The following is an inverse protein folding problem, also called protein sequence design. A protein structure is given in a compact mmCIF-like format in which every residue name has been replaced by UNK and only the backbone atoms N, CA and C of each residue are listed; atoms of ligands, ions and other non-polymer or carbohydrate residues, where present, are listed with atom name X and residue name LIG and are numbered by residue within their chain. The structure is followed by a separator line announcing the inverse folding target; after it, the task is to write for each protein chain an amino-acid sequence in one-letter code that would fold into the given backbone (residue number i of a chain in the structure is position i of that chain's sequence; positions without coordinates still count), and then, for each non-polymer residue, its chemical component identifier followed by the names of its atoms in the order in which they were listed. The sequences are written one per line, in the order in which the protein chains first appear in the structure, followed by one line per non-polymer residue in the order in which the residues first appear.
data_IF_876211525471
#
_entry.id   IF_876211525471
#
_cell.length_a   1.000
_cell.length_b   1.000
_cell.length_c   1.000
_cell.angle_alpha   90.00
_cell.angle_beta   90.00
_cell.angle_gamma   90.00
#
_symmetry.space_group_name_H-M   'P 1'
#
loop_
_entity.id
_entity.type
_entity.pdbx_description
1 polymer ?
#
# COMPACT_ATOMS: atom_id res chain seq x y z
N UNK A 1 12.21 2.02 22.60
CA UNK A 1 13.02 1.02 22.04
C UNK A 1 12.70 0.57 20.61
N UNK A 2 13.62 -0.01 20.19
CA UNK A 2 13.39 -0.25 18.35
C UNK A 2 13.43 -1.57 18.36
N UNK A 3 12.64 -2.14 17.91
CA UNK A 3 12.05 -3.58 17.78
C UNK A 3 11.96 -4.29 16.78
N UNK A 4 12.67 -5.48 16.37
CA UNK A 4 12.15 -6.27 14.84
C UNK A 4 13.27 -5.50 13.89
N UNK A 5 14.09 -4.97 14.50
CA UNK A 5 15.17 -4.39 13.57
C UNK A 5 15.48 -5.36 12.25
N UNK A 6 15.62 -4.88 11.40
CA UNK A 6 16.13 -5.00 9.98
C UNK A 6 17.24 -4.03 8.87
N UNK A 7 18.68 -4.84 8.74
CA UNK A 7 19.19 -4.39 7.75
C UNK A 7 19.67 -5.35 6.69
N UNK A 8 19.72 -4.57 5.72
CA UNK A 8 19.89 -5.28 4.66
C UNK A 8 20.20 -4.60 3.14
N UNK A 9 20.96 -5.61 2.00
CA UNK A 9 21.02 -4.82 0.89
C UNK A 9 20.41 -4.88 -0.26
N UNK A 10 20.52 -3.79 -0.50
CA UNK A 10 19.25 -3.51 -1.95
C UNK A 10 20.25 -3.35 -3.16
N UNK A 11 19.53 -3.69 -4.42
CA UNK A 11 20.48 -3.55 -5.52
C UNK A 11 19.47 -1.36 -6.21
N UNK A 12 20.67 -0.95 -6.62
CA UNK A 12 20.45 -0.11 -7.69
C UNK A 12 20.04 0.11 -8.36
N UNK A 13 20.06 -0.92 -9.44
CA UNK A 13 20.46 -1.16 -11.28
C UNK A 13 19.36 -2.35 -11.32
N UNK A 14 18.54 -3.16 -10.55
CA UNK A 14 17.81 -4.27 -10.02
C UNK A 14 17.05 -4.30 -10.09
N UNK A 15 15.94 -4.91 -9.85
CA UNK A 15 14.79 -5.39 -9.26
C UNK A 15 14.78 -6.70 -7.84
N UNK A 16 16.25 -6.91 -7.95
CA UNK A 16 16.56 -8.60 -7.45
C UNK A 16 17.21 -8.51 -6.46
N UNK A 17 16.83 -9.23 -5.27
CA UNK A 17 17.34 -9.30 -3.87
C UNK A 17 19.06 -9.34 -4.05
N UNK A 18 19.08 -8.95 -3.03
CA UNK A 18 20.80 -9.08 -2.99
C UNK A 18 21.35 -9.99 -1.43
N UNK A 19 22.17 -10.71 -1.52
CA UNK A 19 22.33 -11.80 -0.42
C UNK A 19 22.86 -10.76 0.70
N UNK A 20 22.71 -10.73 2.01
CA UNK A 20 23.10 -9.60 2.97
C UNK A 20 25.27 -9.68 3.09
N UNK A 21 25.65 -10.79 1.91
CA UNK A 21 27.07 -10.52 2.49
C UNK A 21 27.92 -9.93 1.24
N UNK A 22 26.65 -9.39 -0.10
CA UNK A 22 27.42 -9.24 -1.01
C UNK A 22 28.31 -7.56 -1.23
N UNK A 23 29.38 -7.32 -1.60
CA UNK A 23 29.97 -6.42 -1.93
C UNK A 23 30.23 -5.81 -2.87
N UNK A 24 30.06 -4.68 -3.61
CA UNK A 24 30.31 -4.29 -4.92
C UNK A 24 29.70 -2.66 -5.02
N UNK A 25 29.47 -2.32 -6.13
CA UNK A 25 29.24 -0.91 -6.83
C UNK A 25 27.89 -1.08 -6.95
N UNK A 26 27.30 0.02 -6.63
CA UNK A 26 25.15 -0.37 -7.13
C UNK A 26 24.41 -0.73 -6.19
N UNK A 27 24.89 -0.85 -4.67
CA UNK A 27 24.74 -1.31 -3.76
C UNK A 27 23.93 -0.91 -2.47
N UNK A 28 22.74 -0.59 -2.08
CA UNK A 28 22.38 0.64 -0.50
C UNK A 28 22.42 -0.45 0.57
N UNK A 29 22.20 -0.02 1.59
CA UNK A 29 21.98 -0.91 2.72
C UNK A 29 20.35 -0.37 2.68
N UNK A 30 18.65 -0.12 2.82
CA UNK A 30 17.87 0.12 2.81
C UNK A 30 17.84 1.57 1.38
N UNK A 31 17.65 2.56 2.84
CA UNK A 31 17.81 4.51 1.56
C UNK A 31 18.68 4.63 2.05
N UNK A 32 20.04 4.20 2.27
CA UNK A 32 21.41 4.93 3.00
C UNK A 32 22.54 3.79 2.26
N UNK A 33 23.38 4.42 2.84
CA UNK A 33 24.87 3.75 2.36
C UNK A 33 25.30 3.24 3.81
N UNK A 34 26.36 2.17 4.43
CA UNK A 34 26.52 2.00 5.26
C UNK A 34 28.44 1.86 4.78
N UNK A 35 29.06 2.37 5.68
CA UNK A 35 30.64 2.35 5.79
C UNK A 35 31.13 1.09 6.72
N UNK A 36 31.48 0.53 5.96
CA UNK A 36 32.40 -1.01 6.72
C UNK A 36 33.77 -0.69 7.15
N UNK A 37 34.21 0.20 6.80
CA UNK A 37 35.33 0.42 8.19
C UNK A 37 34.99 1.14 8.91
N UNK A 38 34.20 1.96 9.40
CA UNK A 38 33.98 2.57 10.44
C UNK A 38 32.36 2.00 11.28
N UNK A 39 31.53 0.91 10.82
CA UNK A 39 30.41 0.41 11.11
C UNK A 39 29.31 1.25 11.72
N UNK A 40 29.24 2.36 10.58
CA UNK A 40 28.39 3.29 10.40
C UNK A 40 27.15 2.98 9.16
N UNK A 41 25.90 3.25 9.73
CA UNK A 41 25.22 3.39 8.66
C UNK A 41 25.00 4.79 8.58
N UNK A 42 24.54 5.84 7.40
CA UNK A 42 24.62 6.83 6.96
C UNK A 42 23.36 6.89 5.91
N UNK A 43 22.27 7.42 6.58
CA UNK A 43 20.85 7.70 5.29
C UNK A 43 21.09 8.84 4.15
N UNK A 44 20.83 8.33 3.36
CA UNK A 44 20.41 9.28 2.14
C UNK A 44 20.11 11.22 2.50
N UNK A 45 20.68 11.81 2.07
CA UNK A 45 20.09 13.33 2.13
C UNK A 45 18.46 13.58 1.87
N UNK A 46 18.03 14.01 2.81
CA UNK A 46 16.57 13.88 3.03
C UNK A 46 15.53 12.59 3.12
N UNK A 47 16.58 11.94 3.66
CA UNK A 47 15.51 10.09 4.29
C UNK A 47 15.66 10.17 5.81
N UNK A 48 14.56 9.96 6.34
CA UNK A 48 14.11 10.28 8.04
C UNK A 48 13.99 8.85 8.46
N UNK A 49 15.43 8.31 9.34
CA UNK A 49 14.91 7.08 9.91
C UNK A 49 14.03 7.40 11.69
N UNK A 50 13.36 6.62 11.53
CA UNK A 50 11.94 6.69 12.62
C UNK A 50 10.66 6.53 12.43
N UNK A 51 9.95 7.06 13.19
CA UNK A 51 8.25 7.30 13.03
C UNK A 51 7.98 8.15 12.10
N UNK A 52 8.67 9.45 11.77
CA UNK A 52 8.50 10.62 10.56
C UNK A 52 9.06 9.63 9.16
N UNK A 53 9.81 8.88 8.99
CA UNK A 53 10.62 8.29 8.27
C UNK A 53 9.06 7.69 7.10
N UNK A 54 9.65 7.23 6.08
CA UNK A 54 8.96 5.86 5.34
C UNK A 54 8.47 4.77 5.94
N UNK A 55 7.19 4.18 5.83
CA UNK A 55 6.94 2.97 6.19
C UNK A 55 6.60 2.01 5.13
N UNK A 56 6.67 0.52 4.92
CA UNK A 56 6.08 -0.21 4.05
C UNK A 56 4.86 -0.46 4.03
N UNK A 57 4.08 -0.14 5.24
CA UNK A 57 2.67 -0.14 5.00
C UNK A 57 2.12 0.93 6.18
N UNK A 58 1.45 1.86 5.48
CA UNK A 58 0.78 2.94 6.15
C UNK A 58 -0.19 2.53 6.94
N UNK A 59 -0.85 1.25 6.71
CA UNK A 59 -2.23 0.42 7.78
C UNK A 59 -1.57 -0.51 8.84
N UNK A 60 -2.07 -1.08 9.36
CA UNK A 60 -1.51 -2.49 10.26
C UNK A 60 -1.17 -3.31 9.54
N UNK A 61 0.53 -2.77 9.91
CA UNK A 61 1.76 -3.58 9.44
C UNK A 61 2.68 -3.44 10.94
N UNK A 62 3.30 -4.51 11.15
CA UNK A 62 4.15 -4.59 12.56
C UNK A 62 5.18 -5.75 12.19
N UNK A 63 6.09 -5.77 13.05
CA UNK A 63 7.37 -6.76 13.22
C UNK A 63 7.84 -7.23 12.09
N UNK A 64 8.14 -6.09 11.45
CA UNK A 64 8.36 -6.87 9.37
C UNK A 64 9.44 -7.17 9.72
N UNK A 65 9.74 -8.06 8.61
CA UNK A 65 11.49 -8.90 8.56
C UNK A 65 11.25 -9.41 7.21
N UNK A 66 12.67 -8.99 6.85
CA UNK A 66 13.02 -9.77 5.34
C UNK A 66 14.20 -10.75 5.54
N UNK A 67 13.54 -11.78 4.21
CA UNK A 67 15.29 -12.61 3.78
C UNK A 67 15.13 -12.60 2.40
N UNK A 68 16.61 -13.23 2.11
CA UNK A 68 17.19 -13.21 0.85
C UNK A 68 16.29 -14.40 0.23
N UNK A 69 15.99 -14.64 -0.69
CA UNK A 69 15.19 -15.76 -1.55
C UNK A 69 15.97 -15.95 -3.03
N UNK A 70 17.41 -16.45 -2.55
CA UNK A 70 18.80 -17.34 -3.70
C UNK A 70 17.81 -17.87 -4.60
N UNK A 71 16.58 -18.80 -4.68
CA UNK A 71 16.44 -19.69 -5.63
C UNK A 71 15.90 -19.04 -6.74
N UNK A 72 15.10 -17.67 -6.27
CA UNK A 72 14.14 -16.75 -6.89
C UNK A 72 15.10 -15.35 -7.31
N UNK A 73 16.14 -14.96 -6.78
CA UNK A 73 16.82 -14.00 -6.72
C UNK A 73 15.86 -12.19 -6.29
N UNK A 74 15.21 -12.23 -5.37
CA UNK A 74 14.19 -11.55 -4.43
C UNK A 74 14.57 -11.32 -2.89
N UNK A 75 14.03 -10.07 -2.47
CA UNK A 75 13.83 -10.28 -1.23
C UNK A 75 12.72 -10.19 -1.03
N UNK A 76 12.09 -11.05 -0.17
CA UNK A 76 10.72 -11.27 0.43
C UNK A 76 10.80 -10.56 1.65
N UNK A 77 9.57 -9.85 1.68
CA UNK A 77 8.90 -9.07 3.41
C UNK A 77 7.86 -9.45 4.02
N UNK A 78 8.20 -10.47 5.03
CA UNK A 78 7.07 -10.65 5.72
C UNK A 78 6.88 -9.50 7.05
N UNK A 79 5.69 -9.43 7.43
CA UNK A 79 5.04 -8.69 8.27
C UNK A 79 3.87 -9.08 9.50
N UNK A 80 3.33 -8.97 10.29
CA UNK A 80 2.23 -9.19 11.29
C UNK A 80 1.11 -8.05 11.21
N UNK A 81 -0.05 -8.45 11.09
CA UNK A 81 -1.10 -7.47 11.10
C UNK A 81 -1.80 -7.95 12.26
N UNK A 82 -1.92 -7.25 13.24
CA UNK A 82 -2.71 -7.56 14.40
C UNK A 82 -3.96 -7.49 14.36
N UNK A 83 -4.41 -7.93 15.23
CA UNK A 83 -6.16 -8.45 14.70
C UNK A 83 -6.23 -6.56 14.99
N UNK A 84 -7.94 -6.47 14.66
CA UNK A 84 -9.05 -5.68 14.84
C UNK A 84 -9.91 -6.14 15.64
N UNK A 85 -10.36 -7.20 15.74
CA UNK A 85 -11.14 -8.30 16.82
C UNK A 85 -11.13 -7.62 17.96
N UNK A 86 -11.97 -7.70 19.07
CA UNK A 86 -11.71 -7.88 20.20
C UNK A 86 -11.20 -9.21 21.14
N UNK A 87 -10.69 -9.58 21.91
CA UNK A 87 -10.79 -10.54 22.53
C UNK A 87 -12.21 -10.87 23.35
N UNK A 88 -12.82 -12.02 23.37
CA UNK A 88 -12.34 -13.46 23.07
C UNK A 88 -11.80 -14.04 21.12
N UNK A 89 -12.50 -13.23 20.95
CA UNK A 89 -13.04 -13.32 19.04
C UNK A 89 -11.82 -13.64 18.21
N UNK A 90 -10.67 -12.89 18.81
CA UNK A 90 -9.09 -13.00 18.00
C UNK A 90 -8.82 -14.58 18.54
N UNK A 91 -8.78 -14.65 19.54
CA UNK A 91 -7.78 -15.89 20.25
C UNK A 91 -8.42 -17.22 19.52
N UNK A 92 -9.99 -17.28 19.17
CA UNK A 92 -10.46 -18.40 18.93
C UNK A 92 -9.90 -18.20 17.12
N UNK A 93 -9.49 -17.16 16.22
CA UNK A 93 -9.33 -17.25 14.91
C UNK A 93 -8.08 -18.13 14.98
N UNK A 94 -6.64 -18.29 16.37
CA UNK A 94 -5.38 -18.97 16.12
C UNK A 94 -4.46 -18.70 14.87
N UNK A 95 -4.82 -17.65 14.40
CA UNK A 95 -3.44 -16.98 13.23
C UNK A 95 -3.48 -15.55 12.67
N UNK A 96 -2.22 -15.13 12.87
CA UNK A 96 -2.99 -13.63 11.87
C UNK A 96 -1.29 -13.23 11.35
N UNK A 97 -1.37 -12.65 10.06
CA UNK A 97 -0.01 -12.33 9.06
C UNK A 97 -0.70 -11.95 7.78
N UNK A 98 0.63 -11.34 7.19
CA UNK A 98 0.44 -10.13 5.64
C UNK A 98 0.43 -11.42 5.11
N UNK A 99 0.15 -11.11 3.93
CA UNK A 99 1.01 -11.77 2.46
C UNK A 99 2.52 -11.78 2.20
N UNK A 100 3.16 -12.65 1.92
CA UNK A 100 4.38 -12.03 1.29
C UNK A 100 4.55 -11.07 0.50
N UNK A 101 5.91 -10.30 0.44
CA UNK A 101 5.83 -9.09 -0.37
C UNK A 101 7.40 -9.16 -0.96
N UNK A 102 7.41 -9.19 -2.63
CA UNK A 102 8.46 -8.91 -3.15
C UNK A 102 9.24 -7.44 -3.10
N UNK A 103 10.24 -6.96 -2.01
CA UNK A 103 10.69 -5.62 -2.67
C UNK A 103 11.93 -5.55 -2.89
N UNK A 104 12.03 -4.13 -3.31
CA UNK A 104 13.17 -3.90 -4.12
C UNK A 104 13.17 -1.80 -4.38
N UNK A 105 14.32 -1.46 -4.89
CA UNK A 105 14.59 0.04 -4.65
C UNK A 105 13.70 0.45 -5.63
N UNK A 106 12.49 1.66 -5.51
CA UNK A 106 12.26 2.30 -6.79
C UNK A 106 13.45 2.64 -7.62
N UNK A 107 13.39 3.38 -9.11
CA UNK A 107 13.70 3.50 -10.25
C UNK A 107 14.42 5.55 -9.46
N UNK A 108 13.75 6.30 -8.61
CA UNK A 108 14.17 7.05 -7.81
C UNK A 108 15.34 7.57 -7.08
N UNK A 109 15.21 5.88 -6.16
CA UNK A 109 15.94 5.79 -5.10
C UNK A 109 15.82 6.56 -3.57
N UNK A 110 14.55 6.89 -3.88
CA UNK A 110 14.32 7.40 -2.54
C UNK A 110 13.05 6.90 -2.05
N UNK A 111 12.57 5.91 -2.53
CA UNK A 111 11.75 4.30 -1.12
C UNK A 111 11.35 3.08 -2.38
N UNK A 112 11.15 2.50 -0.90
CA UNK A 112 11.15 1.00 -1.66
C UNK A 112 9.66 0.41 -2.10
N UNK A 113 9.69 -0.51 -3.24
CA UNK A 113 8.09 -0.59 -4.21
C UNK A 113 8.18 -2.13 -3.02
N UNK A 114 6.82 -2.43 -3.24
CA UNK A 114 6.61 -3.47 -3.00
C UNK A 114 5.36 -4.09 -3.77
N UNK A 115 5.47 -5.47 -3.54
CA UNK A 115 4.58 -6.22 -4.33
C UNK A 115 4.15 -7.84 -4.37
N UNK A 116 3.34 -8.49 -4.15
CA UNK A 116 3.07 -9.59 -3.34
C UNK A 116 3.68 -10.77 -4.82
N UNK A 117 4.34 -11.85 -3.67
CA UNK A 117 5.12 -12.68 -4.35
C UNK A 117 4.17 -13.20 -5.46
N UNK A 118 4.68 -13.43 -6.72
CA UNK A 118 4.17 -13.77 -8.05
C UNK A 118 3.26 -15.73 -7.93
N UNK A 119 3.70 -16.07 -6.95
CA UNK A 119 3.28 -17.35 -5.97
C UNK A 119 1.65 -16.76 -6.35
N UNK A 120 1.23 -15.91 -5.39
CA UNK A 120 -0.40 -15.54 -5.21
C UNK A 120 -1.30 -15.77 -6.37
N UNK A 121 -0.75 -15.51 -7.89
CA UNK A 121 -1.03 -15.45 -9.10
C UNK A 121 -1.83 -17.24 -9.00
N UNK A 122 -1.09 -17.92 -8.80
CA UNK A 122 -1.64 -19.52 -8.89
C UNK A 122 -3.08 -19.60 -8.58
N UNK A 123 -3.70 -18.72 -7.49
CA UNK A 123 -4.67 -18.86 -6.71
C UNK A 123 -6.30 -18.03 -7.69
N UNK A 124 -5.29 -16.95 -8.39
CA UNK A 124 -6.46 -16.72 -9.74
C UNK A 124 -7.11 -17.34 -10.15
N UNK A 125 -8.38 -17.51 -10.22
CA UNK A 125 -9.46 -18.25 -11.25
C UNK A 125 -9.89 -17.78 -12.16
N UNK A 126 -11.67 -17.35 -12.46
CA UNK A 126 -12.07 -16.82 -12.81
C UNK A 126 -12.24 -15.68 -13.18
N UNK A 127 -10.74 -15.00 -14.21
CA UNK A 127 -11.03 -13.60 -14.23
C UNK A 127 -12.07 -12.90 -15.31
N UNK A 128 -12.36 -11.44 -14.42
CA UNK A 128 -12.96 -10.94 -15.02
C UNK A 128 -12.65 -9.43 -15.59
N UNK A 129 -12.17 -8.87 -16.84
CA UNK A 129 -12.01 -7.84 -17.33
C UNK A 129 -13.02 -6.93 -17.61
N UNK A 130 -13.03 -5.92 -17.23
CA UNK A 130 -13.63 -4.48 -18.14
C UNK A 130 -13.21 -3.64 -18.94
N UNK A 131 -13.69 -3.38 -20.00
CA UNK A 131 -13.30 -2.30 -20.60
C UNK A 131 -13.11 -0.75 -19.77
N UNK A 132 -12.89 0.11 -20.31
CA UNK A 132 -11.97 1.40 -20.14
C UNK A 132 -13.64 1.86 -20.24
N UNK A 133 -14.20 2.42 -18.92
CA UNK A 133 -15.31 3.15 -18.53
C UNK A 133 -15.19 4.20 -18.48
N UNK A 134 -16.16 5.07 -18.32
CA UNK A 134 -16.04 6.69 -18.02
C UNK A 134 -17.37 6.72 -16.92
N UNK A 135 -16.70 6.64 -15.65
CA UNK A 135 -17.00 7.11 -14.06
C UNK A 135 -17.93 8.13 -14.30
N UNK A 136 -19.22 8.69 -14.53
CA UNK A 136 -19.58 10.38 -13.95
C UNK A 136 -19.32 10.18 -12.30
N UNK A 137 -19.55 11.62 -12.42
CA UNK A 137 -18.98 12.25 -10.55
C UNK A 137 -20.83 11.39 -10.04
N UNK A 138 -20.18 11.10 -8.60
CA UNK A 138 -20.86 10.43 -7.71
C UNK A 138 -21.90 8.97 -8.20
N UNK A 139 -21.14 8.70 -9.55
CA UNK A 139 -21.64 7.43 -10.05
C UNK A 139 -21.09 6.19 -9.44
N UNK A 140 -21.38 5.26 -9.15
CA UNK A 140 -20.90 4.08 -8.72
C UNK A 140 -21.00 2.66 -9.87
N UNK A 141 -20.44 1.80 -10.39
CA UNK A 141 -20.10 0.62 -11.26
C UNK A 141 -19.62 -0.53 -10.14
N UNK A 142 -21.11 -1.21 -10.43
CA UNK A 142 -20.98 -2.73 -9.60
C UNK A 142 -19.88 -3.27 -10.36
N UNK A 143 -19.24 -4.42 -9.80
CA UNK A 143 -18.74 -5.00 -9.97
C UNK A 143 -19.31 -6.80 -10.49
N UNK A 144 -19.74 -6.96 -11.56
CA UNK A 144 -20.91 -8.04 -10.87
C UNK A 144 -19.68 -9.76 -11.24
N UNK A 145 -19.91 -10.97 -11.34
CA UNK A 145 -19.66 -11.97 -11.29
C UNK A 145 -18.16 -12.72 -10.59
N UNK A 146 -18.13 -11.97 -9.68
CA UNK A 146 -16.29 -12.58 -8.89
C UNK A 146 -16.94 -12.59 -7.42
N UNK A 147 -16.45 -13.17 -6.52
CA UNK A 147 -16.11 -13.99 -5.28
C UNK A 147 -15.77 -13.16 -4.10
N UNK A 148 -16.92 -11.78 -3.93
CA UNK A 148 -16.10 -10.92 -3.14
C UNK A 148 -15.57 -11.02 -1.99
N UNK A 149 -15.74 -11.48 -1.61
CA UNK A 149 -15.02 -11.98 0.00
C UNK A 149 -13.44 -12.25 -0.18
N UNK A 150 -13.31 -13.32 -1.54
CA UNK A 150 -11.73 -13.45 -2.00
C UNK A 150 -11.79 -13.43 -3.48
N UNK A 151 -11.66 -12.31 -3.24
CA UNK A 151 -11.17 -11.81 -4.94
C UNK A 151 -9.58 -10.81 -5.11
N UNK A 152 -8.89 -10.87 -6.23
CA UNK A 152 -7.49 -9.87 -6.54
C UNK A 152 -7.96 -9.08 -7.54
N UNK A 153 -7.90 -8.08 -7.02
CA UNK A 153 -8.33 -6.91 -8.26
C UNK A 153 -7.16 -5.75 -8.57
N UNK A 154 -7.09 -5.46 -10.04
CA UNK A 154 -6.43 -4.60 -9.91
C UNK A 154 -6.80 -3.50 -11.03
N UNK A 155 -7.21 -2.15 -10.37
CA UNK A 155 -7.54 -0.87 -11.17
C UNK A 155 -6.88 -0.01 -11.79
N UNK A 156 -6.69 0.58 -13.23
CA UNK A 156 -6.18 1.64 -13.57
C UNK A 156 -6.95 3.18 -13.63
N UNK A 157 -6.99 3.85 -13.34
CA UNK A 157 -7.72 5.23 -13.07
C UNK A 157 -6.97 6.48 -14.43
N UNK A 158 -7.79 6.52 -15.54
CA UNK A 158 -7.76 7.80 -16.13
C UNK A 158 -8.33 8.82 -15.75
N UNK A 159 -7.40 10.40 -15.21
CA UNK A 159 -8.13 10.81 -14.56
C UNK A 159 -8.12 12.15 -16.01
N UNK A 160 -9.46 12.80 -16.53
CA UNK A 160 -9.71 13.84 -16.88
C UNK A 160 -9.83 15.03 -15.66
N UNK A 161 -9.36 16.33 -16.48
CA UNK A 161 -9.93 17.44 -16.09
C UNK A 161 -8.42 17.63 -14.56
N UNK A 162 -7.92 16.98 -14.91
CA UNK A 162 -6.41 17.28 -13.73
C UNK A 162 -6.14 18.30 -13.01
N UNK A 163 -6.60 19.47 -14.14
CA UNK A 163 -6.24 20.83 -13.92
C UNK A 163 -7.07 21.68 -13.05
N UNK A 164 -8.00 20.73 -12.68
CA UNK A 164 -9.44 21.04 -12.10
C UNK A 164 -8.93 20.74 -10.36
N UNK A 165 -8.24 20.57 -10.42
CA UNK A 165 -7.73 20.14 -8.64
C UNK A 165 -7.32 21.20 -8.06
N UNK A 166 -8.10 21.86 -6.99
CA UNK A 166 -7.67 22.78 -5.92
C UNK A 166 -5.84 22.67 -5.53
N UNK A 167 -5.58 23.67 -5.34
CA UNK A 167 -3.95 23.73 -4.31
C UNK A 167 -4.42 23.32 -2.99
N UNK A 168 -3.38 22.21 -2.82
CA UNK A 168 -3.17 21.21 -1.38
C UNK A 168 -2.61 22.55 -0.33
N UNK A 169 -3.09 22.52 0.95
CA UNK A 169 -2.97 23.31 1.79
C UNK A 169 -1.64 22.95 2.20
N UNK A 170 -0.62 24.11 2.30
CA UNK A 170 0.31 23.62 2.64
C UNK A 170 0.88 23.14 4.13
N UNK A 171 -0.11 23.80 5.48
CA UNK A 171 -0.18 22.82 6.30
C UNK A 171 -0.41 21.17 6.60
N UNK A 172 -0.69 20.43 5.23
CA UNK A 172 -1.38 19.20 5.60
C UNK A 172 -0.58 18.53 5.13
N UNK A 173 0.12 18.33 6.29
CA UNK A 173 1.54 17.32 6.33
C UNK A 173 1.05 15.47 6.64
N UNK A 174 -0.05 15.63 7.37
CA UNK A 174 -0.13 14.47 7.91
C UNK A 174 -1.65 13.24 6.62
N UNK A 175 -0.80 12.32 6.30
CA UNK A 175 -1.79 11.83 5.06
C UNK A 175 -3.08 11.11 5.73
N UNK A 176 -2.76 10.35 6.80
CA UNK A 176 -3.67 9.57 7.81
C UNK A 176 -4.86 10.92 8.21
N UNK A 177 -4.36 11.73 9.05
CA UNK A 177 -5.19 12.98 9.13
C UNK A 177 -6.17 13.36 8.11
N UNK A 178 -5.42 13.63 7.37
CA UNK A 178 -6.15 13.74 6.16
C UNK A 178 -7.77 13.20 5.47
N UNK A 179 -7.00 12.21 5.44
CA UNK A 179 -7.87 10.53 5.20
C UNK A 179 -8.84 10.77 6.41
N UNK A 180 -9.26 10.82 7.43
CA UNK A 180 -10.01 10.43 8.34
C UNK A 180 -11.33 12.32 8.52
N UNK A 181 -10.58 13.34 8.29
CA UNK A 181 -11.07 14.41 7.84
C UNK A 181 -12.41 14.32 7.01
N UNK A 182 -13.42 14.31 7.45
CA UNK A 182 -14.86 14.14 6.82
C UNK A 182 -15.53 15.46 5.91
N UNK A 183 -14.57 16.67 6.31
CA UNK A 183 -15.40 17.73 5.82
C UNK A 183 -15.78 18.46 4.99
N UNK A 184 -16.34 18.84 4.38
CA UNK A 184 -17.08 19.47 3.21
C UNK A 184 -15.99 20.40 2.62
N UNK A 185 -15.26 21.51 3.44
CA UNK A 185 -14.57 22.04 2.89
C UNK A 185 -13.46 21.32 2.11
N UNK A 186 -13.03 20.15 3.08
CA UNK A 186 -11.87 19.26 2.14
C UNK A 186 -12.66 18.68 0.67
N UNK A 187 -13.38 18.95 0.42
CA UNK A 187 -14.14 18.83 -1.37
C UNK A 187 -13.19 20.05 -2.01
N UNK A 188 -11.75 19.68 -2.42
CA UNK A 188 -11.62 20.27 -3.36
C UNK A 188 -10.36 19.75 -4.08
N UNK A 189 -9.81 17.86 -3.58
CA UNK A 189 -9.04 17.35 -4.62
C UNK A 189 -9.97 16.79 -5.58
N UNK A 190 -9.31 16.71 -6.77
CA UNK A 190 -10.19 15.90 -7.75
C UNK A 190 -10.18 14.44 -7.08
N UNK A 191 -11.46 13.76 -6.90
CA UNK A 191 -11.98 12.78 -6.22
C UNK A 191 -13.12 12.88 -5.35
N UNK A 192 -13.59 12.24 -4.38
CA UNK A 192 -12.98 10.34 -4.37
C UNK A 192 -13.43 9.93 -5.80
N UNK A 193 -12.44 9.20 -6.06
CA UNK A 193 -12.44 7.65 -6.92
C UNK A 193 -11.60 6.54 -6.56
N UNK A 194 -12.26 5.80 -6.36
CA UNK A 194 -11.21 4.22 -5.66
C UNK A 194 -12.55 3.11 -5.98
N UNK A 195 -12.36 2.62 -4.85
CA UNK A 195 -13.28 0.71 -4.82
C UNK A 195 -13.54 1.31 -3.29
N UNK A 196 -14.77 0.30 -3.51
CA UNK A 196 -15.49 0.09 -2.03
C UNK A 196 -15.45 -1.90 -2.48
N UNK A 197 -14.74 -2.42 -1.30
CA UNK A 197 -14.89 -3.07 -1.24
C UNK A 197 -15.04 -4.01 0.29
N UNK A 198 -15.55 -5.40 0.44
CA UNK A 198 -16.29 -6.23 1.22
C UNK A 198 -17.36 -5.25 1.47
N UNK A 199 -18.19 -4.99 0.51
CA UNK A 199 -19.55 -4.23 0.73
C UNK A 199 -20.47 -4.72 0.55
N UNK A 200 -21.39 -5.18 1.24
CA UNK A 200 -23.17 -5.48 1.62
C UNK A 200 -23.55 -4.70 0.11
N UNK A 201 -24.79 -5.31 -0.02
CA UNK A 201 -25.63 -4.98 -1.17
C UNK A 201 -26.36 -4.09 -1.00
N UNK A 202 -26.71 -3.50 0.12
CA UNK A 202 -27.43 -2.32 0.40
C UNK A 202 -25.94 -0.97 1.06
N UNK A 203 -24.93 -1.27 0.64
CA UNK A 203 -23.45 -0.55 1.00
C UNK A 203 -23.48 0.08 2.42
N UNK A 204 -24.68 -0.21 3.29
CA UNK A 204 -24.12 -0.09 4.89
C UNK A 204 -23.04 -0.89 5.56
N UNK A 205 -22.48 -1.37 5.02
CA UNK A 205 -21.16 -2.09 5.58
C UNK A 205 -19.96 -1.84 4.08
N UNK A 206 -18.98 -1.40 4.31
CA UNK A 206 -18.28 -1.43 3.08
C UNK A 206 -16.60 -0.86 3.69
N UNK A 207 -16.09 -1.54 2.78
CA UNK A 207 -14.22 -0.57 3.40
C UNK A 207 -14.03 0.50 1.77
N UNK A 208 -13.76 1.84 1.72
CA UNK A 208 -13.99 2.88 0.75
C UNK A 208 -12.26 2.50 0.73
N UNK A 209 -11.56 2.23 -0.37
CA UNK A 209 -9.95 2.59 -0.78
C UNK A 209 -9.92 3.72 -2.27
N UNK A 210 -9.53 4.66 -1.45
CA UNK A 210 -9.62 5.80 -2.87
C UNK A 210 -8.71 6.88 -2.77
N UNK A 211 -8.51 7.65 -3.93
CA UNK A 211 -7.64 8.77 -3.76
C UNK A 211 -8.60 9.83 -4.06
N UNK A 212 -7.32 10.99 -3.96
CA UNK A 212 -7.60 12.13 -4.30
C UNK A 212 -6.13 13.07 -4.59
N UNK A 213 -6.33 13.07 -6.02
CA UNK A 213 -5.77 14.82 -6.63
C UNK A 213 -5.94 15.81 -5.91
N UNK A 214 -4.31 16.58 -5.72
CA UNK A 214 -4.18 17.99 -5.12
C UNK A 214 -3.08 18.48 -6.49
N UNK A 215 -3.24 20.02 -6.10
CA UNK A 215 -2.24 20.51 -7.18
C UNK A 215 -1.12 21.09 -5.71
N UNK A 216 -0.10 20.90 -6.25
CA UNK A 216 1.42 21.39 -5.24
C UNK A 216 1.84 22.67 -6.16
N UNK A 217 2.93 23.20 -5.51
CA UNK A 217 3.86 24.71 -6.20
C UNK A 217 4.11 23.48 -7.37
N UNK A 218 4.72 24.67 -8.20
CA UNK A 218 5.59 23.98 -9.47
C UNK A 218 4.92 23.40 -9.91
N UNK A 219 3.26 23.41 -10.85
CA UNK A 219 3.10 22.52 -11.66
C UNK A 219 2.47 21.03 -10.92
N UNK A 220 3.30 21.35 -9.93
CA UNK A 220 3.55 19.43 -9.49
C UNK A 220 2.08 18.98 -9.15
N UNK A 221 1.73 17.64 -8.71
CA UNK A 221 0.54 17.11 -8.28
C UNK A 221 0.77 16.19 -6.76
N UNK A 222 0.05 16.38 -6.13
CA UNK A 222 -0.20 15.24 -4.71
C UNK A 222 -1.29 14.27 -4.51
N UNK A 223 -0.83 13.53 -4.87
CA UNK A 223 -1.99 11.99 -4.80
C UNK A 223 -2.25 11.52 -3.44
N UNK A 224 -2.77 11.72 -2.70
CA UNK A 224 -3.67 11.14 -1.38
C UNK A 224 -4.09 9.62 -1.76
N UNK A 225 -3.78 8.87 -0.92
CA UNK A 225 -4.44 7.52 -1.06
C UNK A 225 -5.17 7.20 -0.18
N UNK A 226 -6.39 7.04 0.33
CA UNK A 226 -7.25 6.66 1.46
C UNK A 226 -7.59 5.06 1.71
N UNK A 227 -7.69 4.71 2.99
CA UNK A 227 -8.29 3.23 3.50
C UNK A 227 -9.26 3.35 4.39
N UNK A 228 -10.51 4.01 3.86
CA UNK A 228 -11.26 4.16 5.40
C UNK A 228 -12.35 3.16 5.32
N UNK A 229 -12.39 2.73 6.78
CA UNK A 229 -12.92 1.85 7.36
C UNK A 229 -14.20 2.03 7.99
N UNK A 230 -14.46 3.04 7.97
CA UNK A 230 -15.85 3.99 9.12
C UNK A 230 -17.02 3.42 8.75
N UNK A 231 -17.31 2.84 8.24
CA UNK A 231 -18.26 1.99 7.58
C UNK A 231 -18.39 0.86 7.60
N UNK A 232 -17.40 -0.07 8.37
CA UNK A 232 -16.70 -1.25 8.16
C UNK A 232 -17.28 -2.28 10.06
N UNK A 233 -18.17 -2.76 10.29
CA UNK A 233 -19.01 -3.05 11.53
C UNK A 233 -18.13 -4.85 11.64
N UNK A 234 -17.13 -5.00 12.04
CA UNK A 234 -16.54 -6.45 12.31
C UNK A 234 -17.82 -7.68 12.70
N UNK A 235 -19.16 -7.34 12.87
CA UNK A 235 -19.73 -8.32 13.45
C UNK A 235 -20.79 -9.00 12.53
N UNK A 236 -20.68 -8.82 11.48
CA UNK A 236 -21.74 -9.74 10.33
C UNK A 236 -20.82 -10.64 9.69
N UNK A 237 -19.12 -10.25 9.23
CA UNK A 237 -18.76 -11.27 8.25
C UNK A 237 -18.33 -12.38 9.50
N UNK A 238 -18.18 -12.26 10.48
CA UNK A 238 -16.86 -13.27 11.38
C UNK A 238 -18.49 -14.27 11.83
N UNK A 239 -19.80 -14.48 11.38
CA UNK A 239 -20.63 -15.43 11.73
C UNK A 239 -20.95 -16.01 10.19
N UNK A 240 -20.57 -15.84 9.17
CA UNK A 240 -20.33 -16.74 8.14
C UNK A 240 -19.08 -16.62 7.42
N UNK A 241 -17.76 -16.29 7.59
CA UNK A 241 -16.54 -16.38 6.46
C UNK A 241 -15.95 -16.34 7.89
N UNK A 242 -15.02 -17.19 7.88
CA UNK A 242 -13.45 -16.81 8.60
C UNK A 242 -12.39 -15.69 7.83
N UNK A 243 -12.54 -14.66 8.29
CA UNK A 243 -12.10 -13.53 7.14
C UNK A 243 -10.48 -13.78 7.47
N UNK A 244 -9.53 -14.34 6.39
CA UNK A 244 -8.53 -14.22 6.14
C UNK A 244 -8.50 -12.63 6.24
N UNK A 245 -7.43 -12.12 7.26
CA UNK A 245 -6.93 -10.89 7.36
C UNK A 245 -5.83 -10.02 6.12
N UNK A 246 -5.66 -10.79 5.32
CA UNK A 246 -4.44 -10.82 4.48
C UNK A 246 -5.27 -10.07 3.01
N UNK A 247 -5.69 -9.08 3.28
CA UNK A 247 -5.96 -8.41 2.06
C UNK A 247 -4.53 -7.43 1.33
N UNK A 248 -4.03 -8.01 0.27
CA UNK A 248 -3.27 -6.91 -0.56
C UNK A 248 -3.83 -6.35 -1.75
N UNK A 249 -4.25 -5.53 -1.23
CA UNK A 249 -4.84 -4.17 -1.89
C UNK A 249 -3.08 -3.87 -3.10
N UNK A 250 -3.01 -4.40 -4.15
CA UNK A 250 -2.00 -4.13 -4.73
C UNK A 250 -2.26 -2.46 -5.72
N UNK A 251 -1.93 -1.48 -5.40
CA UNK A 251 -2.49 -0.29 -6.63
C UNK A 251 -0.77 -0.11 -7.17
N UNK A 252 -0.72 -0.42 -8.43
CA UNK A 252 -0.11 0.04 -9.56
C UNK A 252 -0.30 1.87 -9.20
N UNK A 253 0.04 2.52 -8.65
CA UNK A 253 0.53 4.02 -9.56
C UNK A 253 1.58 3.95 -10.25
N UNK A 254 1.34 3.22 -10.94
CA UNK A 254 2.64 3.56 -12.38
C UNK A 254 2.43 4.75 -12.70
N UNK A 255 3.79 5.53 -12.42
CA UNK A 255 4.43 6.68 -12.96
C UNK A 255 3.90 6.99 -14.42
N UNK A 256 2.51 6.49 -14.84
CA UNK A 256 1.83 7.21 -15.89
C UNK A 256 1.37 8.26 -15.88
N UNK A 257 1.33 9.17 -15.05
CA UNK A 257 0.33 10.29 -14.90
C UNK A 257 1.51 11.48 -15.26
N UNK A 258 2.90 11.42 -15.17
CA UNK A 258 3.98 12.14 -15.46
C UNK A 258 4.63 11.99 -17.02
N UNK A 259 4.14 11.61 -18.23
CA UNK A 259 4.06 11.43 -19.47
C UNK A 259 3.15 12.43 -20.44
#
# INVERSE_FOLDING_TARGET
MWECTVFFLISTNSENGLDTYMVGSGIKHTIGTYNLNKDIYIPDKGSVDGDSGLRYDYGKFYASKTFFDSVKQRRILWGWINEALPQPKYIKQGWSGAIPRNIWLDKSRKQLMQWPISEIETLRMNQVDLPSKLVKGRSMLEISSITVAQADVEISFSVLGIEKAKMMDPSWTNPQLLCSQKDASIKGGLGLFGLKVLALKDLKEHTSVFFRIFKAQSNKHVVLMCSDQSMFLSALFVNNFSLLNSYVLCFNILSQLLT
#
